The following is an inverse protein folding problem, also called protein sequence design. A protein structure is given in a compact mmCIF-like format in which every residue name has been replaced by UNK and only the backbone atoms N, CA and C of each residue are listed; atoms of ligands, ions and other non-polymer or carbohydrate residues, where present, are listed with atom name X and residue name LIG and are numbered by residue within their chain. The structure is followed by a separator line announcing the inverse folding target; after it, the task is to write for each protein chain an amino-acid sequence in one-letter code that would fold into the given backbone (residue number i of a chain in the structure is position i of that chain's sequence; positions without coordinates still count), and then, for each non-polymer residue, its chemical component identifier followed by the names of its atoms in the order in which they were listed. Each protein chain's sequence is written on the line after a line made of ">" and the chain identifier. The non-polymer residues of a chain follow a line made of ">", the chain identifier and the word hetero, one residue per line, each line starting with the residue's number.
data_IF_431844925908
#
_entry.id   IF_431844925908
#
_cell.length_a   1.000
_cell.length_b   1.000
_cell.length_c   1.000
_cell.angle_alpha   90.00
_cell.angle_beta   90.00
_cell.angle_gamma   90.00
#
_symmetry.space_group_name_H-M   'P 1'
#
loop_
_entity.id
_entity.type
_entity.pdbx_description
1 polymer ?
#
# COMPACT_ATOMS: atom_id res chain seq x y z
N UNK A 1 -21.97 -5.00 -3.01
CA UNK A 1 -20.45 -4.81 -2.86
C UNK A 1 -20.62 -6.67 -2.33
N UNK A 2 -19.26 -7.30 -2.50
CA UNK A 2 -18.98 -8.60 -2.11
C UNK A 2 -17.59 -8.80 -1.78
N UNK A 3 -17.24 -9.54 -0.72
CA UNK A 3 -16.15 -10.32 -0.44
C UNK A 3 -15.55 -10.73 -1.30
N UNK A 4 -14.12 -10.09 -1.59
CA UNK A 4 -13.17 -10.62 -2.54
C UNK A 4 -11.90 -10.71 -1.45
N UNK A 5 -10.93 -12.13 -1.58
CA UNK A 5 -9.87 -12.30 -0.66
C UNK A 5 -8.48 -12.28 -1.27
N UNK A 6 -8.23 -11.30 -1.62
CA UNK A 6 -6.53 -11.23 -2.02
C UNK A 6 -5.50 -11.42 -1.19
N UNK A 7 -4.50 -12.46 -1.71
CA UNK A 7 -3.41 -13.00 -0.74
C UNK A 7 -2.27 -12.16 -1.72
N UNK A 8 -1.53 -11.33 -0.42
CA UNK A 8 -0.19 -10.39 -1.34
C UNK A 8 0.94 -11.05 -0.88
N UNK A 9 1.72 -11.03 -1.63
CA UNK A 9 3.18 -10.76 -1.24
C UNK A 9 3.93 -10.56 -1.99
N UNK A 10 5.22 -10.48 -1.44
CA UNK A 10 6.20 -9.04 -2.89
C UNK A 10 7.94 -10.44 -2.03
N UNK A 11 9.02 -9.70 -2.55
CA UNK A 11 10.12 -10.26 -2.26
C UNK A 11 10.34 -11.73 -2.12
N UNK A 12 9.75 -12.25 -2.59
CA UNK A 12 10.13 -13.87 -2.53
C UNK A 12 11.35 -14.25 -2.93
N UNK A 13 12.11 -13.20 -3.80
CA UNK A 13 13.68 -14.11 -4.30
C UNK A 13 14.02 -15.24 -4.38
N UNK A 14 13.35 -15.76 -5.48
CA UNK A 14 13.60 -17.09 -5.91
C UNK A 14 12.88 -18.38 -4.95
N UNK A 15 12.18 -17.93 -3.67
CA UNK A 15 11.11 -18.61 -3.10
C UNK A 15 9.98 -19.10 -3.48
N UNK A 16 9.55 -19.53 -3.21
CA UNK A 16 7.96 -20.21 -3.42
C UNK A 16 7.49 -20.65 -2.56
N UNK A 17 6.98 -19.48 -1.77
CA UNK A 17 6.08 -19.72 -0.59
C UNK A 17 4.90 -20.81 -0.58
N UNK A 18 4.49 -21.65 0.37
CA UNK A 18 2.94 -22.23 0.30
C UNK A 18 2.25 -21.09 0.40
N UNK A 19 0.99 -20.63 -0.77
CA UNK A 19 -0.01 -19.62 -0.55
C UNK A 19 -1.30 -20.17 -0.04
N UNK A 20 -2.59 -19.27 0.89
CA UNK A 20 -3.35 -19.88 1.97
C UNK A 20 -4.30 -19.69 0.37
N UNK A 21 -5.35 -20.11 0.54
CA UNK A 21 -6.49 -19.91 -0.30
C UNK A 21 -7.01 -18.41 -0.54
N UNK A 22 -7.40 -17.73 -1.62
CA UNK A 22 -7.99 -16.55 -1.97
C UNK A 22 -8.77 -16.74 -3.52
N UNK A 23 -9.43 -15.93 -3.64
CA UNK A 23 -9.91 -15.40 -5.58
C UNK A 23 -8.48 -14.80 -6.14
N UNK A 24 -7.88 -13.95 -5.48
CA UNK A 24 -6.69 -13.30 -6.19
C UNK A 24 -5.30 -13.43 -5.84
N UNK A 25 -4.52 -13.42 -6.59
CA UNK A 25 -2.92 -13.30 -5.79
C UNK A 25 -2.41 -12.10 -6.53
N UNK A 26 -1.71 -11.35 -5.64
CA UNK A 26 -1.14 -10.63 -5.94
C UNK A 26 0.73 -10.33 -5.42
N UNK A 27 1.31 -10.39 -6.78
CA UNK A 27 3.19 -10.75 -6.68
C UNK A 27 3.69 -8.92 -6.61
N UNK A 28 4.04 -8.33 -5.22
CA UNK A 28 4.45 -6.42 -5.37
C UNK A 28 5.88 -6.52 -6.09
N UNK A 29 6.01 -7.18 -7.24
CA UNK A 29 8.03 -7.42 -6.95
C UNK A 29 8.85 -8.15 -6.63
N UNK A 30 9.90 -8.12 -6.84
CA UNK A 30 10.99 -8.77 -6.07
C UNK A 30 10.92 -10.33 -6.60
N UNK A 31 10.37 -11.38 -7.64
CA UNK A 31 9.93 -12.08 -7.86
C UNK A 31 11.39 -13.14 -7.34
N UNK A 32 12.78 -12.76 -8.23
CA UNK A 32 13.92 -13.54 -8.42
C UNK A 32 15.03 -12.63 -7.54
N UNK A 33 16.21 -13.55 -7.60
CA UNK A 33 17.48 -12.49 -6.92
C UNK A 33 18.02 -11.65 -8.15
N UNK A 34 18.11 -12.11 -8.96
CA UNK A 34 18.68 -11.18 -9.74
C UNK A 34 17.71 -11.11 -11.70
N UNK A 35 16.86 -11.75 -11.54
CA UNK A 35 15.99 -11.91 -12.93
C UNK A 35 16.67 -12.51 -14.16
N UNK A 36 17.45 -13.44 -14.05
CA UNK A 36 17.76 -14.15 -14.96
C UNK A 36 16.89 -14.92 -15.61
N UNK A 37 16.69 -15.89 -16.93
CA UNK A 37 15.53 -16.77 -17.52
C UNK A 37 15.29 -17.70 -17.02
N UNK A 38 16.05 -18.46 -16.24
CA UNK A 38 16.10 -19.93 -15.73
C UNK A 38 15.06 -19.34 -13.89
N UNK A 39 15.56 -18.25 -13.60
CA UNK A 39 14.83 -17.44 -12.09
C UNK A 39 13.23 -17.39 -12.68
N UNK A 40 13.30 -16.22 -13.24
CA UNK A 40 11.99 -15.94 -14.06
C UNK A 40 10.95 -17.09 -14.12
N UNK A 41 11.58 -18.03 -15.45
CA UNK A 41 10.94 -19.07 -15.69
C UNK A 41 10.14 -19.79 -14.85
N UNK A 42 11.19 -20.14 -13.39
CA UNK A 42 11.02 -20.78 -12.24
C UNK A 42 9.27 -20.33 -11.16
N UNK A 43 9.72 -18.87 -11.12
CA UNK A 43 8.80 -17.89 -10.85
C UNK A 43 7.64 -17.86 -11.38
N UNK A 44 7.53 -17.66 -12.09
CA UNK A 44 6.29 -17.80 -13.32
C UNK A 44 5.77 -18.92 -13.35
N UNK A 45 6.22 -20.58 -13.25
CA UNK A 45 5.45 -21.48 -13.26
C UNK A 45 5.19 -21.98 -12.01
N UNK A 46 5.55 -20.86 -10.69
CA UNK A 46 5.48 -21.71 -9.49
C UNK A 46 4.12 -20.54 -9.14
N UNK A 47 3.64 -19.39 -9.90
CA UNK A 47 2.38 -18.25 -10.06
C UNK A 47 1.30 -19.06 -10.74
N UNK A 48 1.57 -19.56 -11.62
CA UNK A 48 0.72 -20.16 -12.71
C UNK A 48 0.15 -21.71 -12.68
N UNK A 49 0.59 -22.09 -11.02
CA UNK A 49 0.26 -23.24 -10.71
C UNK A 49 -0.58 -23.15 -9.45
N UNK A 50 -0.58 -21.99 -9.29
CA UNK A 50 -1.62 -20.99 -7.67
C UNK A 50 -2.84 -21.61 -8.17
N UNK A 51 -3.90 -21.67 -7.13
CA UNK A 51 -4.84 -21.79 -7.70
C UNK A 51 -5.78 -20.83 -7.25
N UNK A 52 -5.76 -19.51 -7.49
CA UNK A 52 -6.21 -17.75 -7.41
C UNK A 52 -7.29 -17.91 -8.99
N UNK A 53 -8.29 -16.99 -9.97
CA UNK A 53 -8.79 -17.11 -10.13
C UNK A 53 -7.95 -15.47 -11.45
N UNK A 54 -8.07 -15.01 -10.70
CA UNK A 54 -6.56 -13.49 -11.12
C UNK A 54 -5.32 -13.50 -10.05
N UNK A 55 -4.23 -13.54 -11.11
CA UNK A 55 -2.93 -13.27 -10.76
C UNK A 55 -2.03 -11.66 -11.32
N UNK A 56 -2.10 -11.15 -10.27
CA UNK A 56 -1.25 -10.26 -10.82
C UNK A 56 0.29 -9.86 -10.07
N UNK A 57 1.09 -9.46 -11.56
CA UNK A 57 2.27 -9.36 -11.25
C UNK A 57 2.69 -7.81 -11.21
N UNK A 58 3.64 -7.25 -10.56
CA UNK A 58 4.53 -6.43 -10.93
C UNK A 58 6.17 -6.56 -10.98
N UNK A 59 6.84 -6.13 -11.33
CA UNK A 59 8.70 -6.70 -11.31
C UNK A 59 9.07 -5.87 -9.90
N UNK A 60 10.20 -6.13 -9.41
CA UNK A 60 10.41 -5.20 -8.62
C UNK A 60 11.86 -4.66 -9.16
N UNK A 61 12.91 -4.36 -8.52
CA UNK A 61 14.39 -3.80 -9.25
C UNK A 61 15.15 -5.10 -8.50
N UNK A 62 14.86 -6.29 -8.36
CA UNK A 62 15.94 -7.56 -8.80
C UNK A 62 15.35 -8.40 -10.42
N UNK A 63 14.32 -7.74 -11.07
CA UNK A 63 13.78 -8.18 -12.32
C UNK A 63 14.66 -7.54 -13.24
N UNK A 64 16.27 -7.81 -13.24
CA UNK A 64 16.97 -6.65 -14.26
C UNK A 64 16.64 -6.95 -15.78
N UNK A 65 16.72 -8.06 -15.85
CA UNK A 65 16.27 -8.78 -17.43
C UNK A 65 15.37 -7.99 -18.00
N UNK A 66 13.78 -7.44 -17.09
CA UNK A 66 12.75 -6.87 -17.68
C UNK A 66 13.04 -5.87 -18.15
N UNK A 67 14.22 -5.10 -17.58
CA UNK A 67 14.14 -3.70 -17.75
C UNK A 67 15.54 -3.91 -19.19
N UNK A 68 15.20 -3.99 -20.09
CA UNK A 68 16.14 -4.03 -21.34
C UNK A 68 17.15 -2.71 -21.06
N UNK A 69 16.41 -1.99 -21.17
CA UNK A 69 17.68 -0.71 -21.13
C UNK A 69 18.96 -0.58 -19.97
N UNK A 70 17.95 -0.85 -19.13
CA UNK A 70 19.05 -0.64 -18.02
C UNK A 70 20.52 -2.28 -18.12
N UNK A 71 19.25 -3.41 -18.11
CA UNK A 71 20.08 -4.74 -18.62
C UNK A 71 21.32 -4.26 -19.87
N UNK A 72 21.16 -3.98 -20.75
CA UNK A 72 22.27 -3.97 -21.97
C UNK A 72 23.22 -2.80 -21.59
N UNK A 73 22.99 -2.09 -20.63
CA UNK A 73 24.07 -0.78 -19.74
C UNK A 73 25.07 -1.38 -18.73
N UNK A 74 23.70 -2.47 -17.97
CA UNK A 74 24.37 -2.81 -16.36
C UNK A 74 25.12 -4.29 -16.83
N UNK A 75 24.90 -5.24 -17.43
CA UNK A 75 25.08 -6.26 -17.39
C UNK A 75 26.23 -7.35 -17.65
N UNK A 76 27.32 -6.47 -17.54
CA UNK A 76 28.28 -6.70 -17.30
C UNK A 76 29.10 -6.67 -15.45
N UNK A 77 28.48 -5.77 -14.71
CA UNK A 77 28.24 -5.77 -13.65
C UNK A 77 27.80 -6.95 -12.65
N UNK A 78 27.22 -7.59 -13.03
CA UNK A 78 26.41 -9.39 -12.80
C UNK A 78 26.89 -9.81 -13.28
N UNK A 79 27.02 -11.44 -12.55
CA UNK A 79 27.34 -12.80 -12.85
C UNK A 79 26.08 -14.04 -13.30
N UNK A 80 25.75 -13.46 -14.41
CA UNK A 80 25.05 -14.82 -15.04
C UNK A 80 24.91 -16.29 -15.48
N UNK A 81 23.79 -16.86 -15.38
CA UNK A 81 24.36 -18.62 -15.28
C UNK A 81 24.42 -18.80 -16.75
N UNK A 82 23.96 -17.76 -17.89
CA UNK A 82 24.42 -17.94 -19.34
C UNK A 82 24.21 -16.64 -19.91
N UNK A 83 24.09 -16.42 -21.07
CA UNK A 83 23.19 -15.32 -22.05
C UNK A 83 22.19 -14.74 -21.73
N UNK A 84 21.73 -13.84 -21.43
CA UNK A 84 20.49 -13.35 -21.60
C UNK A 84 19.68 -12.67 -22.08
N UNK A 85 18.69 -13.04 -23.05
CA UNK A 85 17.65 -12.45 -23.74
C UNK A 85 16.31 -11.61 -22.84
N UNK A 86 16.22 -9.88 -22.56
CA UNK A 86 15.80 -9.34 -22.09
C UNK A 86 14.28 -9.81 -22.93
N UNK A 87 14.19 -9.75 -24.11
CA UNK A 87 12.73 -10.40 -25.00
C UNK A 87 12.43 -11.20 -24.02
N UNK A 88 13.00 -12.48 -24.00
CA UNK A 88 12.77 -13.93 -24.16
C UNK A 88 11.95 -13.98 -22.22
N UNK A 89 13.09 -13.10 -21.62
CA UNK A 89 12.75 -13.13 -20.11
C UNK A 89 11.37 -12.09 -19.88
N UNK A 90 10.77 -11.56 -20.30
CA UNK A 90 9.70 -10.16 -20.87
C UNK A 90 8.46 -11.55 -20.78
N UNK A 91 8.77 -12.32 -22.09
CA UNK A 91 8.01 -13.03 -22.63
C UNK A 91 7.21 -13.95 -21.90
N UNK A 92 8.38 -14.40 -21.19
CA UNK A 92 7.66 -15.40 -19.77
C UNK A 92 6.03 -15.03 -18.42
N UNK A 93 6.32 -13.26 -18.95
CA UNK A 93 5.25 -12.57 -18.46
C UNK A 93 4.24 -12.24 -18.80
N UNK A 94 4.19 -11.36 -20.05
CA UNK A 94 3.65 -10.96 -20.54
C UNK A 94 2.84 -12.32 -21.83
N UNK A 95 3.15 -13.07 -22.04
CA UNK A 95 2.37 -14.04 -22.98
C UNK A 95 2.05 -15.09 -22.07
N UNK A 96 2.02 -14.85 -20.53
CA UNK A 96 1.41 -16.22 -19.90
C UNK A 96 -0.01 -15.77 -20.20
N UNK A 97 -0.83 -17.27 -19.84
CA UNK A 97 -2.50 -17.04 -20.03
C UNK A 97 -3.31 -16.90 -18.72
N UNK A 98 -2.41 -16.81 -17.44
CA UNK A 98 -2.63 -16.84 -16.09
C UNK A 98 -2.31 -15.51 -15.29
N UNK A 99 -1.07 -15.45 -15.62
CA UNK A 99 -0.37 -14.10 -14.81
C UNK A 99 -1.42 -12.61 -15.59
N UNK A 100 -1.39 -12.01 -15.30
CA UNK A 100 -1.53 -10.41 -15.90
C UNK A 100 -0.34 -9.80 -15.13
N UNK A 101 0.19 -9.34 -16.27
CA UNK A 101 1.85 -8.53 -15.52
C UNK A 101 1.89 -7.58 -16.28
N UNK A 102 1.53 -6.45 -15.01
CA UNK A 102 1.47 -5.30 -14.80
C UNK A 102 2.96 -4.12 -14.43
N UNK A 103 3.15 -3.27 -15.95
CA UNK A 103 4.44 -2.56 -16.08
C UNK A 103 4.36 -1.11 -16.51
N UNK A 104 3.31 -0.53 -14.91
CA UNK A 104 3.55 1.11 -15.29
C UNK A 104 1.83 1.61 -16.35
N UNK A 105 1.08 0.56 -15.79
CA UNK A 105 0.14 0.80 -16.38
C UNK A 105 -1.67 0.16 -15.87
N UNK A 106 -2.51 0.10 -16.21
CA UNK A 106 -3.90 -0.23 -15.21
C UNK A 106 -4.69 -1.07 -16.06
N UNK A 107 -5.19 -1.88 -15.57
CA UNK A 107 -6.57 -3.15 -16.25
C UNK A 107 -7.38 -3.20 -15.23
N UNK A 108 -8.63 -3.90 -15.80
CA UNK A 108 -9.83 -3.96 -15.16
C UNK A 108 -9.91 -6.06 -14.70
N UNK A 109 -10.23 -5.95 -13.50
CA UNK A 109 -10.09 -7.55 -13.30
C UNK A 109 -11.23 -7.90 -13.22
N UNK A 110 -11.93 -8.68 -13.60
CA UNK A 110 -13.25 -9.55 -13.64
C UNK A 110 -13.39 -10.92 -13.14
N UNK A 111 -14.11 -10.85 -11.82
CA UNK A 111 -13.67 -12.77 -11.09
C UNK A 111 -15.46 -12.75 -11.65
N UNK A 112 -15.19 -14.09 -12.19
CA UNK A 112 -16.70 -14.49 -13.09
C UNK A 112 -16.69 -16.15 -12.79
N UNK A 113 -15.72 -16.56 -12.00
CA UNK A 113 -16.00 -17.90 -11.32
C UNK A 113 -17.02 -18.32 -11.05
N UNK A 114 -18.16 -19.12 -11.19
CA UNK A 114 -19.51 -19.84 -10.70
C UNK A 114 -19.79 -19.80 -8.76
N UNK A 115 -18.58 -20.28 -8.42
CA UNK A 115 -18.32 -19.88 -7.19
C UNK A 115 -17.67 -19.11 -6.60
N UNK A 116 -16.99 -18.42 -7.69
CA UNK A 116 -15.94 -17.27 -6.95
C UNK A 116 -16.84 -16.03 -6.69
N UNK A 117 -16.45 -14.62 -6.18
CA UNK A 117 -17.30 -13.34 -5.75
C UNK A 117 -18.01 -13.09 -6.78
N UNK A 118 -17.84 -13.18 -7.79
CA UNK A 118 -18.22 -12.15 -8.89
C UNK A 118 -18.09 -10.71 -9.09
N UNK A 119 -16.92 -10.83 -8.70
CA UNK A 119 -16.61 -8.96 -8.55
C UNK A 119 -16.09 -8.32 -9.60
N UNK A 120 -15.88 -7.04 -9.29
CA UNK A 120 -14.80 -6.25 -10.50
C UNK A 120 -14.03 -5.26 -10.16
N UNK A 121 -13.03 -4.72 -10.51
CA UNK A 121 -12.54 -3.64 -9.63
C UNK A 121 -10.95 -3.28 -10.53
N UNK A 122 -10.46 -1.97 -10.93
CA UNK A 122 -9.49 -1.33 -11.74
C UNK A 122 -8.27 -1.84 -10.35
N UNK A 123 -7.13 -1.78 -11.36
CA UNK A 123 -5.70 -2.29 -10.54
C UNK A 123 -4.55 -1.57 -11.55
N UNK A 124 -3.75 -0.24 -11.46
CA UNK A 124 -2.75 0.08 -11.70
C UNK A 124 -1.39 -0.75 -11.05
N UNK A 125 -0.08 -1.07 -11.81
CA UNK A 125 0.93 -1.80 -11.66
C UNK A 125 1.76 -1.52 -11.85
N UNK A 126 2.84 -0.80 -11.13
CA UNK A 126 4.31 -0.44 -11.54
C UNK A 126 5.28 -0.20 -10.55
N UNK A 127 6.84 -1.34 -11.57
CA UNK A 127 8.19 -1.72 -10.44
C UNK A 127 8.16 -0.92 -9.92
N UNK A 128 8.34 0.26 -10.53
CA UNK A 128 9.40 1.66 -10.82
C UNK A 128 9.36 2.06 -8.95
N UNK A 129 10.92 2.15 -8.86
CA UNK A 129 11.49 2.56 -7.42
C UNK A 129 12.37 3.62 -7.72
N UNK A 130 12.64 4.72 -6.51
CA UNK A 130 13.46 5.59 -5.95
C UNK A 130 14.82 5.17 -6.83
N UNK A 131 15.61 5.94 -7.24
CA UNK A 131 17.68 5.69 -7.49
C UNK A 131 18.15 5.17 -6.28
N UNK A 132 17.95 4.02 -6.12
CA UNK A 132 19.20 3.45 -4.73
C UNK A 132 20.00 2.42 -5.81
N UNK A 133 21.64 2.31 -5.59
CA UNK A 133 22.38 1.51 -5.95
C UNK A 133 22.17 1.61 -7.83
N UNK A 134 22.70 0.66 -8.08
CA UNK A 134 22.69 -0.34 -9.50
C UNK A 134 21.67 -1.23 -9.47
N UNK A 135 20.24 -0.80 -9.38
CA UNK A 135 19.29 -1.94 -9.88
C UNK A 135 18.15 -1.38 -10.83
N UNK A 136 17.40 -2.34 -11.48
CA UNK A 136 16.33 -1.99 -12.56
C UNK A 136 15.59 -1.26 -12.21
N UNK A 137 14.53 -0.37 -12.88
CA UNK A 137 13.74 -0.06 -12.80
C UNK A 137 13.39 1.52 -11.52
N UNK A 138 14.57 1.70 -12.32
CA UNK A 138 14.49 3.15 -11.12
C UNK A 138 14.55 4.36 -12.10
N UNK A 139 14.02 5.91 -10.77
CA UNK A 139 13.89 6.75 -11.58
C UNK A 139 14.50 7.85 -10.71
N UNK A 140 14.87 9.23 -11.09
CA UNK A 140 15.18 10.38 -10.40
C UNK A 140 14.56 10.88 -9.65
N UNK A 141 14.47 11.33 -8.02
CA UNK A 141 13.62 12.08 -7.34
C UNK A 141 12.85 13.05 -7.95
N UNK A 142 13.76 13.67 -9.06
CA UNK A 142 12.88 14.52 -9.44
C UNK A 142 11.52 13.98 -10.78
N UNK A 143 11.96 12.67 -11.18
CA UNK A 143 10.88 12.23 -12.09
C UNK A 143 9.93 11.97 -11.28
N UNK A 144 10.06 11.51 -9.69
CA UNK A 144 8.97 11.01 -9.11
C UNK A 144 7.11 11.31 -8.94
N UNK A 145 7.22 12.44 -9.25
CA UNK A 145 5.73 13.47 -9.83
C UNK A 145 5.30 12.90 -11.04
N UNK A 146 6.01 13.28 -12.32
CA UNK A 146 5.55 12.88 -13.07
C UNK A 146 5.26 11.23 -13.86
N UNK A 147 6.37 10.10 -12.60
CA UNK A 147 6.35 8.94 -12.43
C UNK A 147 4.58 8.49 -12.02
N UNK A 148 4.44 9.29 -10.81
CA UNK A 148 2.99 8.80 -9.87
C UNK A 148 2.11 9.83 -10.26
N UNK A 149 2.14 10.77 -11.12
CA UNK A 149 0.91 11.32 -11.93
C UNK A 149 0.33 10.58 -12.91
N UNK A 150 0.78 9.20 -13.26
CA UNK A 150 0.38 8.67 -14.43
C UNK A 150 -0.57 7.70 -13.87
N UNK A 151 -0.68 7.14 -12.24
CA UNK A 151 -1.55 6.61 -12.03
C UNK A 151 -3.49 7.22 -12.49
N UNK A 152 -4.25 6.21 -12.35
CA UNK A 152 -5.24 7.01 -13.21
C UNK A 152 -5.81 7.36 -11.53
N UNK A 153 -6.89 8.18 -11.90
CA UNK A 153 -7.87 8.68 -10.53
C UNK A 153 -9.54 7.64 -10.77
N UNK A 154 -9.52 7.45 -9.18
CA UNK A 154 -10.72 6.31 -9.17
C UNK A 154 -10.38 4.94 -9.30
N UNK A 155 -9.13 4.43 -9.66
CA UNK A 155 -8.29 3.32 -9.27
C UNK A 155 -8.39 2.43 -8.04
N UNK A 156 -8.94 1.21 -8.06
CA UNK A 156 -9.19 0.51 -6.94
C UNK A 156 -8.37 0.45 -5.77
N UNK A 157 -7.29 -0.43 -6.74
CA UNK A 157 -6.25 -0.89 -6.38
C UNK A 157 -4.73 -0.28 -6.77
N UNK A 158 -3.71 0.06 -5.71
CA UNK A 158 -2.45 0.80 -6.43
C UNK A 158 -1.07 -0.78 -5.68
N UNK A 159 -0.57 -1.12 -6.76
CA UNK A 159 0.03 -2.29 -6.70
C UNK A 159 1.61 -1.74 -7.23
N UNK A 160 2.76 -1.14 -6.22
CA UNK A 160 3.51 -0.79 -6.66
C UNK A 160 5.13 -1.25 -5.94
N UNK A 161 6.01 -1.33 -6.81
CA UNK A 161 6.65 -2.37 -5.56
C UNK A 161 7.69 -1.25 -4.53
N UNK A 162 7.94 0.29 -4.84
CA UNK A 162 8.29 1.02 -3.89
C UNK A 162 6.83 1.11 -2.96
N UNK A 163 7.06 1.38 -1.89
CA UNK A 163 6.16 1.98 -0.88
C UNK A 163 5.93 3.17 -0.94
N UNK A 164 4.89 3.94 -0.25
CA UNK A 164 4.71 5.15 0.20
C UNK A 164 5.62 6.15 0.88
N UNK A 165 6.22 6.87 1.23
CA UNK A 165 6.84 7.53 2.15
C UNK A 165 5.48 7.80 3.38
N UNK A 166 6.45 7.02 4.58
CA UNK A 166 5.66 7.21 5.97
C UNK A 166 4.93 5.92 6.15
N UNK A 167 4.24 5.19 5.66
CA UNK A 167 3.71 4.07 5.54
C UNK A 167 4.63 2.51 5.41
N UNK A 168 4.76 1.56 6.30
CA UNK A 168 4.95 0.50 6.01
C UNK A 168 6.41 0.82 4.66
N UNK A 169 7.23 1.63 5.31
CA UNK A 169 8.77 2.13 4.79
C UNK A 169 9.95 1.75 6.20
N UNK A 170 9.75 1.24 6.83
CA UNK A 170 10.66 1.92 7.96
C UNK A 170 12.19 0.72 7.55
N UNK A 171 13.00 1.08 7.39
CA UNK A 171 14.08 0.48 7.33
C UNK A 171 15.19 0.29 8.64
N UNK A 172 16.01 -0.49 8.39
CA UNK A 172 17.26 -0.79 10.00
C UNK A 172 17.89 0.44 9.91
N UNK A 173 18.08 1.07 9.08
CA UNK A 173 19.60 2.10 9.55
C UNK A 173 19.08 3.03 9.95
N UNK A 174 20.07 3.88 10.67
CA UNK A 174 20.08 5.13 11.24
C UNK A 174 20.42 6.18 10.28
N UNK A 175 19.60 5.86 9.36
CA UNK A 175 19.08 7.66 8.51
C UNK A 175 17.78 8.09 9.73
N UNK A 176 18.30 9.89 9.81
CA UNK A 176 18.01 10.08 10.84
C UNK A 176 15.72 10.01 10.87
N UNK A 177 15.44 9.88 9.52
CA UNK A 177 13.88 9.23 10.19
C UNK A 177 14.06 8.26 9.56
N UNK A 178 14.69 7.22 9.17
CA UNK A 178 14.35 5.70 8.65
C UNK A 178 13.66 5.22 7.91
N UNK A 179 13.15 6.12 7.46
CA UNK A 179 11.78 5.55 6.19
C UNK A 179 12.76 6.13 4.93
N UNK A 180 12.33 4.88 4.02
CA UNK A 180 12.75 5.24 2.76
C UNK A 180 11.60 4.98 1.49
N UNK A 181 10.28 5.09 1.81
CA UNK A 181 9.15 5.54 0.79
C UNK A 181 9.23 6.47 0.36
N UNK A 182 8.76 6.44 -1.12
CA UNK A 182 7.94 7.93 -1.42
C UNK A 182 7.32 8.97 -1.54
N UNK A 183 7.81 10.01 -1.11
CA UNK A 183 6.77 11.18 -0.86
C UNK A 183 6.49 11.37 -2.07
N UNK A 184 6.28 11.41 -3.29
CA UNK A 184 5.47 11.76 -4.60
C UNK A 184 4.54 10.52 -4.46
N UNK A 185 4.73 9.58 -4.17
CA UNK A 185 3.82 8.28 -4.27
C UNK A 185 2.64 8.50 -3.18
N UNK A 186 3.13 9.26 -2.15
CA UNK A 186 2.16 9.33 -0.87
C UNK A 186 1.31 10.47 -0.71
N UNK A 187 1.78 11.21 -1.89
CA UNK A 187 1.14 12.77 -2.42
C UNK A 187 0.10 12.74 -3.78
N UNK A 188 0.69 10.93 -4.26
CA UNK A 188 -0.17 10.63 -5.56
C UNK A 188 -1.58 10.04 -4.70
N UNK A 189 -1.58 9.22 -3.62
CA UNK A 189 -2.09 8.00 -3.29
C UNK A 189 -3.11 9.20 -2.47
N UNK A 190 -2.80 10.14 -1.52
CA UNK A 190 -3.58 11.08 -0.64
C UNK A 190 -4.49 11.78 -1.86
N UNK A 191 -4.26 11.98 -3.06
CA UNK A 191 -5.34 12.38 -4.16
C UNK A 191 -6.15 11.26 -4.13
N UNK A 192 -5.74 10.18 -5.09
CA UNK A 192 -6.61 9.03 -5.75
C UNK A 192 -7.43 8.94 -4.44
N UNK A 193 -6.66 8.29 -2.99
CA UNK A 193 -7.14 7.58 -2.54
C UNK A 193 -7.94 6.15 -3.09
N UNK A 194 -6.98 5.29 -3.26
CA UNK A 194 -7.26 3.86 -3.70
C UNK A 194 -8.13 3.18 -2.31
N UNK A 195 -8.98 1.98 -2.45
CA UNK A 195 -8.74 1.12 -1.16
C UNK A 195 -7.57 0.30 -0.90
N UNK A 196 -7.12 0.24 -1.71
CA UNK A 196 -5.52 -0.82 -1.40
C UNK A 196 -4.58 0.10 -2.35
N UNK A 197 -2.93 0.07 -1.33
CA UNK A 197 -1.95 0.53 -2.03
C UNK A 197 -0.64 -0.88 -1.23
N UNK A 198 -0.71 -2.17 -2.50
CA UNK A 198 0.58 -2.95 -2.25
C UNK A 198 1.61 -2.62 -2.37
N UNK A 199 2.41 -3.05 -1.23
CA UNK A 199 3.70 -2.69 -1.91
C UNK A 199 4.85 -3.88 -1.30
N UNK A 200 6.31 -3.68 -1.70
CA UNK A 200 7.34 -4.77 -0.84
C UNK A 200 8.08 -3.86 -0.76
N UNK A 201 9.71 -3.75 -1.28
CA UNK A 201 10.77 -3.44 -1.33
C UNK A 201 11.59 -3.35 -0.29
N UNK A 202 10.88 -2.46 0.75
CA UNK A 202 11.35 -2.72 2.00
C UNK A 202 11.52 -3.63 2.82
N UNK A 203 12.18 -4.43 3.35
CA UNK A 203 11.84 -5.88 4.17
C UNK A 203 11.14 -5.42 5.42
N UNK A 204 11.60 -4.98 6.03
CA UNK A 204 11.81 -4.38 7.21
C UNK A 204 10.34 -3.40 7.46
N UNK A 205 9.80 -3.17 6.20
CA UNK A 205 8.36 -2.30 6.44
C UNK A 205 7.25 -3.32 6.63
N UNK A 206 7.64 -4.60 6.28
CA UNK A 206 6.38 -5.38 6.02
C UNK A 206 5.22 -5.06 7.66
N UNK A 207 4.05 -4.99 6.91
CA UNK A 207 3.20 -4.27 8.18
C UNK A 207 1.81 -4.04 6.89
N UNK A 208 0.47 -3.36 8.00
CA UNK A 208 -0.37 -3.16 7.05
C UNK A 208 -0.44 -1.98 8.07
N UNK A 209 -1.28 -0.67 7.05
CA UNK A 209 -1.43 0.60 8.10
C UNK A 209 -2.64 1.01 7.01
N UNK A 210 -3.57 1.12 7.82
CA UNK A 210 -4.70 2.37 7.55
C UNK A 210 -4.83 3.56 7.45
N UNK A 211 -4.78 4.36 6.59
CA UNK A 211 -4.67 5.57 6.48
C UNK A 211 -5.44 6.37 6.22
N UNK A 212 -6.02 7.50 7.09
CA UNK A 212 -7.11 8.25 6.64
C UNK A 212 -6.79 9.63 6.13
N UNK A 213 -7.19 10.20 5.15
CA UNK A 213 -6.79 11.40 4.11
C UNK A 213 -7.47 12.59 4.67
N UNK A 214 -6.30 13.50 5.12
CA UNK A 214 -7.14 14.80 5.38
C UNK A 214 -8.13 15.04 4.05
N UNK A 215 -9.62 16.16 4.59
CA UNK A 215 -10.38 16.31 3.66
C UNK A 215 -10.88 17.96 3.70
N UNK A 216 -10.04 18.47 4.49
CA UNK A 216 -10.03 20.06 4.93
C UNK A 216 -9.24 20.73 3.39
N UNK A 217 -9.43 21.52 3.15
CA UNK A 217 -8.55 22.90 2.64
C UNK A 217 -7.52 23.30 3.39
N UNK A 218 -6.36 22.90 3.19
CA UNK A 218 -4.96 23.88 4.25
C UNK A 218 -5.81 25.01 4.78
N UNK A 219 -5.78 25.97 3.47
CA UNK A 219 -6.30 27.39 4.06
C UNK A 219 -7.31 27.80 5.01
N UNK A 220 -8.20 26.93 6.14
CA UNK A 220 -8.51 26.91 7.03
C UNK A 220 -7.98 26.84 8.40
N UNK A 221 -6.22 26.46 7.93
CA UNK A 221 -6.20 25.92 9.60
C UNK A 221 -5.52 26.71 10.23
N UNK A 222 -5.71 26.70 11.65
CA UNK A 222 -5.41 27.88 12.47
C UNK A 222 -3.95 27.33 12.94
N UNK A 223 -3.23 28.67 13.11
CA UNK A 223 -1.76 28.60 13.63
C UNK A 223 -1.41 27.25 14.21
N UNK A 224 -1.94 25.99 14.52
CA UNK A 224 -1.52 24.97 14.71
C UNK A 224 -1.07 23.77 14.15
N UNK A 225 -1.89 24.13 12.57
CA UNK A 225 -1.88 22.74 11.33
C UNK A 225 -0.15 22.66 10.66
N UNK A 226 0.16 21.19 10.77
CA UNK A 226 1.49 21.12 10.10
C UNK A 226 1.38 20.51 9.16
N UNK A 227 0.49 21.11 8.52
CA UNK A 227 0.07 21.20 6.85
C UNK A 227 0.44 19.12 6.42
N UNK A 228 0.29 18.52 7.24
CA UNK A 228 -0.02 16.87 7.13
C UNK A 228 -0.86 16.41 6.33
N UNK A 229 -0.54 15.69 5.14
CA UNK A 229 -1.45 15.02 4.43
C UNK A 229 -2.26 13.82 4.95
N UNK A 230 -2.18 13.18 6.25
CA UNK A 230 -2.57 12.22 7.14
C UNK A 230 -3.14 12.22 8.08
N UNK A 231 -4.65 12.61 8.27
CA UNK A 231 -5.35 12.59 9.31
C UNK A 231 -5.05 11.78 10.76
N UNK A 232 -5.60 10.38 10.36
CA UNK A 232 -5.29 9.64 11.93
C UNK A 232 -4.45 7.92 10.85
N UNK A 233 -3.43 7.53 11.66
CA UNK A 233 -3.17 6.12 11.11
C UNK A 233 -3.72 4.69 12.05
N UNK A 234 -4.42 4.06 11.33
CA UNK A 234 -4.58 2.55 12.58
C UNK A 234 -3.45 1.32 11.81
N UNK A 235 -2.77 1.18 12.83
CA UNK A 235 -1.91 -0.14 12.68
C UNK A 235 -2.77 -1.22 12.83
N UNK A 236 -1.96 -1.97 12.08
CA UNK A 236 -2.64 -3.74 11.92
C UNK A 236 -1.33 -4.23 12.99
N UNK A 237 -2.11 -5.12 13.68
CA UNK A 237 -1.87 -6.19 14.75
C UNK A 237 -1.57 -7.85 13.91
N UNK A 238 -0.82 -7.71 13.55
CA UNK A 238 -0.48 -9.67 12.63
C UNK A 238 -0.40 -10.22 13.54
N UNK A 239 -2.05 -11.06 13.10
CA UNK A 239 -2.44 -12.45 13.76
C UNK A 239 -1.63 -13.90 13.62
N UNK A 240 -1.14 -13.34 12.56
CA UNK A 240 -0.28 -14.40 12.56
C UNK A 240 1.01 -14.62 12.48
N UNK A 241 1.49 -13.40 13.46
CA UNK A 241 3.16 -13.29 13.68
C UNK A 241 3.53 -14.00 14.37
N UNK A 242 2.85 -14.57 15.52
CA UNK A 242 3.43 -15.78 16.79
C UNK A 242 2.56 -16.89 16.47
N UNK A 243 1.58 -16.91 15.47
CA UNK A 243 0.86 -18.30 15.77
C UNK A 243 0.65 -18.88 14.23
N UNK A 244 -0.17 -19.91 14.67
CA UNK A 244 -0.38 -20.79 13.15
C UNK A 244 -1.81 -20.07 12.57
N UNK A 245 -1.96 -19.58 13.10
CA UNK A 245 -3.16 -18.22 12.05
C UNK A 245 -2.49 -17.48 10.51
N UNK A 246 -3.39 -17.07 9.87
CA UNK A 246 -3.13 -16.88 8.60
C UNK A 246 -3.08 -14.94 9.26
N UNK A 247 -2.18 -14.28 8.39
CA UNK A 247 -2.00 -13.00 8.78
C UNK A 247 -2.73 -12.56 8.01
N UNK A 248 -4.31 -12.03 8.14
CA UNK A 248 -5.60 -11.22 7.75
C UNK A 248 -5.80 -10.17 8.30
N UNK A 249 -6.17 -9.51 7.28
CA UNK A 249 -6.69 -8.19 7.39
C UNK A 249 -8.12 -8.02 6.96
N UNK A 250 -9.35 -7.91 7.60
CA UNK A 250 -10.49 -8.01 7.11
C UNK A 250 -11.31 -5.98 7.50
N UNK A 251 -11.49 -5.59 6.04
CA UNK A 251 -11.42 -4.53 5.62
C UNK A 251 -13.38 -4.93 4.81
N UNK A 252 -13.98 -5.86 5.65
CA UNK A 252 -15.46 -5.93 5.10
C UNK A 252 -16.12 -4.94 6.25
N UNK A 253 -17.30 -4.56 5.64
CA UNK A 253 -18.14 -3.67 6.28
C UNK A 253 -18.31 -3.93 7.61
N UNK A 254 -18.37 -4.75 7.79
CA UNK A 254 -19.08 -5.35 9.67
C UNK A 254 -17.77 -5.27 10.49
N UNK A 255 -16.39 -5.68 9.97
CA UNK A 255 -15.22 -4.87 10.77
C UNK A 255 -14.63 -3.86 10.51
N UNK A 256 -15.15 -2.98 9.93
CA UNK A 256 -14.89 -1.55 9.66
C UNK A 256 -16.05 -0.71 10.76
N UNK A 257 -17.55 -1.01 10.38
CA UNK A 257 -17.79 -0.57 11.59
C UNK A 257 -17.86 -0.39 12.93
N UNK A 258 -17.03 -0.81 13.29
CA UNK A 258 -16.82 -0.78 14.87
C UNK A 258 -15.41 0.23 15.01
N UNK A 259 -15.24 0.67 14.13
CA UNK A 259 -13.37 1.14 14.46
C UNK A 259 -13.99 2.73 14.48
N UNK A 260 -13.50 3.64 15.10
CA UNK A 260 -13.36 4.85 14.80
C UNK A 260 -13.01 5.68 13.25
N UNK A 261 -13.21 4.91 12.13
CA UNK A 261 -12.58 5.76 11.06
C UNK A 261 -14.15 5.60 10.42
N UNK A 262 -15.17 5.48 10.67
CA UNK A 262 -16.71 5.86 10.60
C UNK A 262 -17.32 5.17 9.47
N UNK A 263 -18.36 4.64 9.22
CA UNK A 263 -18.92 3.51 8.73
C UNK A 263 -19.34 4.09 7.09
N UNK A 264 -18.26 4.45 5.96
CA UNK A 264 -18.89 4.21 4.93
C UNK A 264 -20.26 3.02 4.35
N UNK A 265 -20.77 3.27 4.54
CA UNK A 265 -22.09 2.92 4.34
C UNK A 265 -23.08 3.42 4.24
N UNK A 266 -23.80 4.90 2.90
CA UNK A 266 -24.85 5.24 3.31
C UNK A 266 -25.81 4.47 2.51
N UNK A 267 -26.73 3.20 3.62
CA UNK A 267 -27.35 3.12 3.48
C UNK A 267 -28.58 4.23 3.18
N UNK A 268 -29.73 3.97 2.02
CA UNK A 268 -30.66 5.07 2.28
C UNK A 268 -31.75 4.66 2.88
N UNK A 269 -31.54 5.43 4.02
CA UNK A 269 -32.89 5.39 4.97
C UNK A 269 -33.87 6.14 4.43
N UNK A 270 -34.83 5.46 4.10
CA UNK A 270 -36.26 5.27 4.00
C UNK A 270 -37.03 6.14 5.46
N UNK A 271 -37.00 7.85 5.45
CA UNK A 271 -37.59 8.44 6.79
C UNK A 271 -38.99 7.44 7.16
N UNK A 272 -39.07 6.91 8.46
CA UNK A 272 -40.46 6.84 9.20
C UNK A 272 -40.22 7.64 10.63
N UNK A 273 -41.01 8.68 10.70
CA UNK A 273 -40.46 9.31 12.35
C UNK A 273 -42.02 8.57 13.16
N UNK A 274 -41.27 8.51 14.64
CA UNK A 274 -42.42 9.00 15.46
C UNK A 274 -41.47 8.57 16.65
N UNK A 275 -40.75 8.93 17.38
CA UNK A 275 -41.62 10.12 18.56
C UNK A 275 -41.53 9.47 20.08
N UNK A 276 -41.23 9.63 20.81
CA UNK A 276 -41.23 10.01 22.07
C UNK A 276 -41.62 9.13 23.33
N UNK A 277 -40.46 8.88 24.09
CA UNK A 277 -41.13 9.30 25.34
C UNK A 277 -39.63 8.60 26.64
N UNK A 278 -39.23 9.57 27.61
CA UNK A 278 -38.83 9.51 28.28
C UNK A 278 -38.80 9.15 29.88
N UNK A 279 -38.24 8.71 30.81
CA UNK A 279 -38.53 8.38 32.22
C UNK A 279 -36.92 7.82 32.75
N UNK A 280 -36.30 8.70 33.83
CA UNK A 280 -35.85 8.63 34.60
C UNK A 280 -34.72 8.09 35.14
N UNK A 281 -33.70 7.98 35.39
CA UNK A 281 -32.78 7.94 36.51
C UNK A 281 -32.75 6.79 37.61
N UNK A 282 -31.59 6.37 38.12
CA UNK A 282 -31.19 6.10 39.36
C UNK A 282 -30.10 5.74 39.65
N UNK A 283 -28.87 6.05 39.62
CA UNK A 283 -28.24 5.70 41.41
C UNK A 283 -27.87 4.33 42.02
N UNK A 284 -27.00 4.00 42.11
CA UNK A 284 -25.99 4.25 43.27
C UNK A 284 -24.98 2.84 43.44
N UNK A 285 -23.48 3.21 44.38
CA UNK A 285 -22.35 2.56 44.82
C UNK A 285 -22.96 1.46 46.00
N UNK A 286 -22.09 0.21 45.89
CA UNK A 286 -21.73 0.18 47.14
C UNK A 286 -20.75 -0.81 46.85
N UNK A 287 -19.68 -1.17 47.77
CA UNK A 287 -18.25 -1.80 47.85
C UNK A 287 -18.40 -3.07 48.69
N UNK A 288 -17.26 -3.89 48.80
CA UNK A 288 -16.60 -4.11 49.54
C UNK A 288 -16.16 -5.72 49.33
N UNK A 289 -14.74 -6.05 50.41
CA UNK A 289 -14.29 -7.01 50.74
C UNK A 289 -13.77 -8.12 50.52
N UNK A 290 -12.19 -8.27 50.39
CA UNK A 290 -11.18 -9.82 50.31
C UNK A 290 -11.29 -9.82 51.75
N UNK A 291 -10.38 -11.38 51.67
CA UNK A 291 -8.60 -11.15 52.14
C UNK A 291 -7.81 -12.19 51.07
N UNK A 292 -7.01 -12.30 50.41
CA UNK A 292 -5.67 -12.31 51.41
C UNK A 292 -4.85 -13.66 51.73
N UNK A 293 -3.76 -14.29 50.82
CA UNK A 293 -2.69 -14.88 51.36
C UNK A 293 -1.68 -14.66 50.50
N UNK A 294 -0.80 -14.21 51.65
CA UNK A 294 0.76 -14.08 50.68
C UNK A 294 1.71 -14.96 50.89
N UNK A 295 2.97 -15.25 50.04
CA UNK A 295 4.31 -15.20 50.35
C UNK A 295 5.07 -14.83 49.01
N UNK A 296 6.17 -13.68 49.99
CA UNK A 296 7.33 -12.85 49.78
C UNK A 296 8.51 -13.44 48.64
N UNK A 297 9.21 -12.62 48.27
CA UNK A 297 10.36 -12.53 47.76
C UNK A 297 11.90 -12.18 48.74
N UNK A 298 12.81 -11.42 48.71
CA UNK A 298 13.51 -11.33 47.53
C UNK A 298 14.98 -11.36 47.58
N UNK A 299 16.15 -10.43 47.20
CA UNK A 299 16.04 -9.37 46.35
C UNK A 299 17.29 -9.31 45.16
N UNK A 300 17.03 -8.20 44.18
CA UNK A 300 18.09 -7.53 43.92
C UNK A 300 19.15 -7.74 43.30
N UNK A 301 18.71 -7.13 41.44
CA UNK A 301 20.76 -6.72 40.76
C UNK A 301 19.91 -5.68 39.73
N UNK A 302 20.09 -4.28 39.50
CA UNK A 302 20.29 -3.92 38.43
C UNK A 302 20.16 -3.49 37.49
N UNK A 303 19.48 -2.70 36.37
CA UNK A 303 20.20 -2.51 35.25
C UNK A 303 19.23 -2.10 34.19
N UNK A 304 18.21 -0.83 34.14
CA UNK A 304 17.87 0.32 33.40
C UNK A 304 16.92 -0.25 32.33
N UNK A 305 15.61 -0.96 32.04
CA UNK A 305 14.77 -0.87 30.84
C UNK A 305 13.95 0.52 30.82
N UNK A 306 13.67 0.86 29.79
CA UNK A 306 13.18 2.63 29.38
C UNK A 306 11.73 2.17 29.03
N UNK A 307 10.86 2.28 29.49
CA UNK A 307 9.42 1.91 29.32
C UNK A 307 8.99 2.41 27.84
N UNK A 308 8.82 1.52 26.55
CA UNK A 308 7.89 1.69 25.44
C UNK A 308 6.65 2.32 25.80
N UNK A 309 6.53 3.64 25.92
CA UNK A 309 5.39 4.57 26.09
C UNK A 309 5.50 5.82 25.50
N UNK A 310 6.34 6.32 24.77
CA UNK A 310 6.75 7.41 24.12
C UNK A 310 6.88 7.60 22.83
N UNK A 311 6.16 6.90 21.47
CA UNK A 311 6.05 6.88 20.47
C UNK A 311 4.94 7.32 20.14
N UNK A 312 3.72 7.88 20.61
CA UNK A 312 2.58 8.32 20.13
C UNK A 312 3.36 9.97 19.43
N UNK A 313 4.02 10.32 19.79
CA UNK A 313 4.46 12.08 19.43
C UNK A 313 5.49 12.42 18.50
N UNK A 314 5.52 11.50 17.62
CA UNK A 314 6.99 11.30 16.48
C UNK A 314 5.66 11.18 15.07
N UNK A 315 4.91 10.66 14.97
CA UNK A 315 4.03 10.53 13.35
C UNK A 315 3.30 11.94 13.21
N UNK A 316 3.90 13.17 13.87
CA UNK A 316 2.24 14.64 13.36
C UNK A 316 3.40 15.74 13.48
N UNK A 317 5.02 15.58 13.21
CA UNK A 317 5.94 16.25 13.70
C UNK A 317 7.32 16.27 13.24
N UNK A 318 7.16 16.48 11.47
CA UNK A 318 8.45 16.68 10.75
C UNK A 318 8.31 16.65 9.29
N UNK A 319 7.41 17.59 8.57
CA UNK A 319 7.22 18.08 7.52
C UNK A 319 8.12 19.71 7.10
N UNK A 320 8.79 20.15 6.70
CA UNK A 320 8.86 21.32 6.57
C UNK A 320 10.00 22.51 7.22
N UNK A 321 11.64 21.62 6.81
CA UNK A 321 12.30 22.99 7.25
C UNK A 321 13.97 22.90 7.27
N UNK A 322 13.80 22.73 5.67
CA UNK A 322 15.72 23.25 5.56
C UNK A 322 15.83 23.45 4.27
N UNK A 323 15.44 24.66 3.12
CA UNK A 323 15.81 24.61 1.83
C UNK A 323 16.17 26.38 2.07
N UNK A 324 16.52 26.80 2.88
CA UNK A 324 17.31 28.02 2.67
C UNK A 324 18.60 27.98 1.79
N UNK A 325 18.55 28.72 0.49
CA UNK A 325 19.09 28.28 -0.47
C UNK A 325 20.74 29.50 -0.26
N UNK A 326 21.55 29.40 -1.36
CA UNK A 326 22.94 30.25 -1.07
C UNK A 326 22.41 30.75 -2.64
N UNK A 327 22.47 31.89 -2.99
CA UNK A 327 22.72 32.47 -4.65
C UNK A 327 23.89 31.81 -5.35
N UNK A 328 23.39 31.58 -6.19
CA UNK A 328 24.10 32.65 -7.42
C UNK A 328 23.91 32.99 -8.78
N UNK A 329 23.90 34.09 -8.71
CA UNK A 329 23.51 34.90 -9.83
C UNK A 329 24.04 34.86 -11.07
N UNK A 330 22.75 34.87 -11.97
CA UNK A 330 23.36 36.00 -13.46
C UNK A 330 22.13 35.60 -14.54
N UNK A 331 21.75 37.33 -14.35
CA UNK A 331 20.76 38.23 -15.41
C UNK A 331 20.92 37.39 -16.79
N UNK A 332 19.70 37.23 -17.41
CA UNK A 332 19.68 38.01 -18.83
C UNK A 332 18.18 37.88 -19.24
N UNK A 333 17.59 38.97 -19.15
CA UNK A 333 16.69 39.60 -19.76
C UNK A 333 15.32 39.02 -20.31
N UNK A 334 14.08 39.31 -19.87
CA UNK A 334 13.31 40.53 -21.03
C UNK A 334 13.06 39.80 -22.35
N UNK A 335 11.35 39.69 -22.15
CA UNK A 335 10.40 39.78 -23.44
C UNK A 335 9.48 39.22 -22.92
N UNK A 336 7.99 39.05 -22.74
CA UNK A 336 7.44 40.51 -23.28
C UNK A 336 5.81 40.21 -23.81
N UNK A 337 4.68 40.18 -23.45
CA UNK A 337 3.33 40.07 -24.28
C UNK A 337 2.53 38.67 -24.12
N UNK A 338 1.34 38.45 -23.70
CA UNK A 338 0.05 39.53 -23.75
C UNK A 338 -0.94 38.63 -23.01
N UNK A 339 -2.33 38.98 -22.70
CA UNK A 339 -3.16 38.35 -21.84
C UNK A 339 -4.07 38.34 -23.05
N UNK A 340 -4.92 37.62 -22.88
CA UNK A 340 -6.29 37.79 -23.40
C UNK A 340 -7.48 36.43 -22.75
N UNK A 341 -8.07 37.45 -22.18
CA UNK A 341 -9.73 36.95 -21.39
C UNK A 341 -10.60 36.79 -22.71
N UNK A 342 -11.45 35.40 -22.79
CA UNK A 342 -12.89 35.50 -22.57
C UNK A 342 -13.55 33.50 -22.59
N UNK A 343 -14.65 33.69 -22.12
CA UNK A 343 -15.59 33.78 -21.73
C UNK A 343 -16.19 32.79 -20.99
N UNK A 344 -17.34 33.31 -20.12
CA UNK A 344 -18.00 32.36 -19.23
C UNK A 344 -19.12 31.86 -20.00
N UNK A 345 -19.76 30.41 -20.32
CA UNK A 345 -20.38 30.35 -20.39
C UNK A 345 -21.21 29.21 -19.33
N UNK A 346 -22.57 29.66 -18.67
CA UNK A 346 -23.36 28.47 -17.75
C UNK A 346 -23.53 27.43 -18.44
N UNK A 347 -23.40 26.35 -18.19
CA UNK A 347 -23.95 25.12 -18.26
C UNK A 347 -24.12 23.96 -17.50
N UNK A 348 -25.72 23.93 -17.20
CA UNK A 348 -26.24 23.47 -15.95
C UNK A 348 -25.87 21.83 -15.50
N UNK A 349 -25.71 22.00 -13.91
CA UNK A 349 -25.70 21.06 -13.03
C UNK A 349 -26.62 19.79 -13.68
N UNK A 350 -25.74 18.84 -14.22
CA UNK A 350 -26.80 18.05 -13.88
C UNK A 350 -26.05 16.72 -12.61
N UNK A 351 -26.88 16.52 -11.54
CA UNK A 351 -26.31 15.55 -10.74
C UNK A 351 -26.19 14.67 -10.77
N UNK A 352 -24.68 14.08 -10.43
CA UNK A 352 -24.29 13.16 -10.75
C UNK A 352 -24.18 12.52 -9.29
N UNK A 353 -24.27 11.12 -8.97
CA UNK A 353 -24.52 10.49 -7.37
C UNK A 353 -23.19 10.65 -7.05
N UNK A 354 -22.87 11.86 -6.21
CA UNK A 354 -21.67 11.84 -5.61
C UNK A 354 -21.27 10.63 -4.94
N UNK A 355 -20.35 9.62 -5.76
CA UNK A 355 -19.36 8.36 -5.58
C UNK A 355 -18.75 8.82 -3.77
N UNK A 356 -19.40 8.12 -2.68
CA UNK A 356 -18.81 8.64 -1.44
C UNK A 356 -17.21 8.39 -1.80
N UNK A 357 -16.39 9.45 -1.13
CA UNK A 357 -15.22 9.44 -1.90
C UNK A 357 -14.40 8.52 -0.63
N UNK A 358 -13.78 7.82 -0.93
CA UNK A 358 -12.89 6.63 -0.05
C UNK A 358 -12.15 7.65 0.74
N UNK A 359 -12.93 8.12 2.04
CA UNK A 359 -11.48 8.78 3.00
C UNK A 359 -10.41 8.17 3.02
N UNK A 360 -9.93 6.71 3.33
CA UNK A 360 -9.08 5.87 3.49
C UNK A 360 -8.27 4.86 2.42
N UNK A 361 -7.14 4.83 2.69
CA UNK A 361 -6.17 3.82 1.93
C UNK A 361 -5.64 2.65 2.90
N UNK A 362 -5.99 1.59 2.76
CA UNK A 362 -5.04 0.39 3.28
C UNK A 362 -3.60 0.76 2.69
N UNK A 363 -2.51 0.15 3.04
CA UNK A 363 -1.12 0.35 2.44
C UNK A 363 -0.80 -0.81 3.13
N UNK A 364 -0.20 -2.06 2.34
CA UNK A 364 0.43 -3.06 2.78
C UNK A 364 1.28 -3.23 2.03
N UNK A 365 2.93 -3.60 3.11
CA UNK A 365 4.27 -3.99 2.63
C UNK A 365 3.38 -5.71 2.87
N UNK A 366 3.98 -6.12 1.70
CA UNK A 366 3.90 -7.42 1.49
C UNK A 366 4.96 -8.30 1.20
N UNK A 367 6.59 -7.65 2.05
CA UNK A 367 7.69 -8.39 1.94
C UNK A 367 7.51 -9.67 2.38
N UNK A 368 7.82 -10.67 1.61
CA UNK A 368 8.03 -12.21 2.29
C UNK A 368 9.71 -12.58 2.99
N UNK A 369 10.57 -11.90 2.56
CA UNK A 369 11.83 -12.22 2.86
C UNK A 369 11.96 -11.26 4.15
N UNK A 370 12.24 -11.15 5.42
CA UNK A 370 12.86 -10.82 6.76
C UNK A 370 13.57 -9.84 5.90
N UNK A 371 13.77 -8.99 7.58
CA UNK A 371 15.47 -8.11 7.64
C UNK A 371 16.59 -8.52 7.08
N UNK A 372 17.71 -7.69 5.96
CA UNK A 372 18.70 -8.71 6.67
C UNK A 372 19.88 -8.11 7.84
N UNK A 373 19.84 -9.00 8.19
CA UNK A 373 20.79 -8.62 9.13
C UNK A 373 22.22 -9.27 9.17
N UNK A 374 23.70 -8.60 9.18
CA UNK A 374 24.65 -8.81 8.58
C UNK A 374 24.88 -9.26 7.13
N UNK A 375 24.04 -8.76 5.98
CA UNK A 375 24.02 -9.41 4.98
C UNK A 375 22.99 -10.73 4.83
N UNK A 376 22.51 -11.27 5.52
CA UNK A 376 21.61 -12.53 5.98
C UNK A 376 20.61 -12.02 6.38
N UNK A 377 19.44 -12.66 5.23
CA UNK A 377 17.69 -12.38 6.02
C UNK A 377 17.63 -13.16 6.78
N UNK A 378 16.63 -12.80 7.83
CA UNK A 378 16.68 -12.83 9.04
C UNK A 378 15.19 -13.98 9.28
N UNK A 379 14.85 -14.18 8.14
CA UNK A 379 13.85 -15.45 7.92
C UNK A 379 12.93 -14.62 6.99
N UNK A 380 11.49 -15.36 7.13
CA UNK A 380 10.55 -15.16 6.20
C UNK A 380 9.15 -14.81 6.92
N UNK A 381 8.50 -14.15 6.34
CA UNK A 381 7.09 -13.55 6.91
C UNK A 381 5.79 -14.25 6.49
N UNK A 382 4.90 -14.30 6.59
CA UNK A 382 3.70 -15.46 5.83
C UNK A 382 2.77 -14.13 4.97
N UNK A 383 2.50 -14.67 3.50
CA UNK A 383 1.88 -13.81 2.97
C UNK A 383 0.76 -13.39 3.55
N UNK A 384 0.42 -12.02 3.29
CA UNK A 384 -0.69 -11.07 3.87
C UNK A 384 -1.79 -11.67 3.22
N UNK A 385 -2.96 -11.78 3.78
CA UNK A 385 -4.76 -12.02 3.29
C UNK A 385 -5.61 -10.87 3.68
N UNK A 386 -6.17 -10.52 2.40
CA UNK A 386 -6.95 -9.21 2.49
C UNK A 386 -8.52 -9.35 2.35
N UNK A 387 -8.98 -9.44 3.30
CA UNK A 387 -10.54 -9.27 2.82
C UNK A 387 -10.94 -8.21 2.68
N UNK A 388 -11.28 -8.03 1.44
CA UNK A 388 -11.95 -6.32 1.14
C UNK A 388 -13.64 -6.83 0.65
N UNK A 389 -13.89 -5.75 0.77
CA UNK A 389 -15.05 -5.59 -0.12
C UNK A 389 -15.18 -4.73 -1.65
N UNK A 390 -15.77 -5.25 -2.63
CA UNK A 390 -15.07 -4.61 -4.13
C UNK A 390 -16.91 -4.63 -4.82
N UNK A 391 -17.01 -4.26 -5.91
CA UNK A 391 -18.14 -4.20 -6.61
C UNK A 391 -18.34 -5.83 -7.16
N UNK A 392 -19.88 -5.71 -7.24
CA UNK A 392 -19.97 -7.23 -7.66
C UNK A 392 -20.07 -6.86 -9.13
N UNK A 393 -20.32 -7.35 -10.71
CA UNK A 393 -20.02 -7.50 -11.73
C UNK A 393 -21.74 -8.53 -11.90
N UNK A 394 -22.61 -7.53 -12.38
CA UNK A 394 -23.80 -7.68 -13.06
C UNK A 394 -23.11 -8.26 -14.80
N UNK A 395 -23.14 -9.48 -15.18
CA UNK A 395 -23.07 -9.59 -16.82
C UNK A 395 -24.59 -8.63 -17.57
N UNK A 396 -24.22 -7.76 -18.55
CA UNK A 396 -25.41 -6.90 -18.65
C UNK A 396 -26.26 -7.69 -19.22
N UNK A 397 -26.26 -9.35 -19.80
CA UNK A 397 -27.25 -10.07 -20.26
C UNK A 397 -27.99 -10.46 -18.94
N UNK A 398 -28.33 -10.21 -18.30
CA UNK A 398 -29.45 -11.09 -17.04
C UNK A 398 -30.42 -10.18 -16.43
N UNK A 399 -30.77 -8.98 -17.28
CA UNK A 399 -32.47 -8.31 -16.74
C UNK A 399 -33.23 -8.65 -18.17
#
# INVERSE_FOLDING_TARGET
>A
MRKTRIVCVSDTHNQTPKLPCGDVLIHAGDLTNQGSYSELKKAVEWIERQDFEAKIVVAGNHEITLDAPFFNKNKGSWKWPGDQDPTACKKLLVESKSITYLEHTTTTVELTSPNGPGTRFTVFGSPYTPQQANWAFQYRAEEAEDVWNKIPDGVDIVVTHTPPKGHCDGSAEASRDGREGCPALLRRLSKIRPKLSICGHIHQGRGVETVRWRTQPLDQATQSDSGSLVQSVEFWSDPGQTSNKISLVDLTIKSIAGRDLGCDTGLPRQSISDSMQDGTMRSQADASLAPDVTWRQPPSGDGNLVPTSSLTGIALENNEAWWRGENHSKQLRNAGHACLNDGCRTGRAFGGAETARIETTTVVNAAYLGPRIAGKPTGHHKPIVVDVQVPVWKCPDEE
#
